data_IF_346485766992
#
_entry.id   IF_346485766992
#
_cell.length_a   1.000
_cell.length_b   1.000
_cell.length_c   1.000
_cell.angle_alpha   90.00
_cell.angle_beta   90.00
_cell.angle_gamma   90.00
#
_symmetry.space_group_name_H-M   'P 1'
#
loop_
_entity.id
_entity.type
_entity.pdbx_description
1 polymer ?
#
# COMPACT_ATOMS: atom_id res chain seq x y z
N UNK A 1 -27.58 6.07 12.51
CA UNK A 1 -28.46 6.90 13.56
C UNK A 1 -27.99 7.99 13.65
N UNK A 2 -26.87 8.11 14.25
CA UNK A 2 -26.56 9.66 14.75
C UNK A 2 -26.65 10.72 14.01
N UNK A 3 -25.97 11.06 12.55
CA UNK A 3 -26.47 11.86 11.73
C UNK A 3 -27.78 12.43 11.80
N UNK A 4 -28.40 11.56 11.48
CA UNK A 4 -30.13 11.53 11.01
C UNK A 4 -30.57 12.46 12.31
N UNK A 5 -30.54 12.41 13.38
CA UNK A 5 -30.78 13.28 14.71
C UNK A 5 -30.43 14.73 14.95
N UNK A 6 -29.24 14.67 14.50
CA UNK A 6 -28.21 16.03 13.91
C UNK A 6 -29.23 17.46 13.17
N UNK A 7 -29.39 16.26 11.97
CA UNK A 7 -29.80 16.87 10.88
C UNK A 7 -31.47 17.34 11.37
N UNK A 8 -32.65 16.23 11.39
CA UNK A 8 -33.97 16.19 12.34
C UNK A 8 -33.66 17.84 13.06
N UNK A 9 -32.35 17.94 14.33
CA UNK A 9 -32.26 18.64 15.48
C UNK A 9 -32.29 20.42 14.69
N UNK A 10 -31.65 20.30 13.40
CA UNK A 10 -31.05 21.39 12.94
C UNK A 10 -32.45 22.11 11.77
N UNK A 11 -33.11 20.92 11.45
CA UNK A 11 -34.45 21.36 10.64
C UNK A 11 -35.55 21.75 11.99
N UNK A 12 -35.96 21.05 12.76
CA UNK A 12 -36.65 21.52 13.63
C UNK A 12 -36.37 22.83 14.30
N UNK A 13 -35.51 23.21 14.60
CA UNK A 13 -34.66 24.94 15.28
C UNK A 13 -34.64 26.07 14.04
N UNK A 14 -34.75 25.41 12.81
CA UNK A 14 -35.21 26.19 11.67
C UNK A 14 -36.79 26.38 11.33
N UNK A 15 -37.09 25.01 11.41
CA UNK A 15 -38.56 25.47 11.59
C UNK A 15 -39.00 26.90 12.58
N UNK A 16 -38.54 26.30 13.76
CA UNK A 16 -39.20 27.07 14.79
C UNK A 16 -38.86 28.15 15.27
N UNK A 17 -37.45 28.83 14.41
CA UNK A 17 -36.91 29.90 14.19
C UNK A 17 -37.95 30.70 13.03
N UNK A 18 -38.23 30.01 12.42
CA UNK A 18 -39.05 30.38 10.83
C UNK A 18 -40.45 31.51 11.61
N UNK A 19 -41.34 30.09 12.19
CA UNK A 19 -42.44 30.72 12.83
C UNK A 19 -42.56 31.43 13.92
N UNK A 20 -41.15 32.01 14.30
CA UNK A 20 -41.47 33.16 15.55
C UNK A 20 -41.07 34.20 14.68
N UNK A 21 -40.44 34.78 13.12
CA UNK A 21 -40.39 35.94 12.77
C UNK A 21 -41.08 36.41 11.68
N UNK A 22 -42.02 34.86 10.69
CA UNK A 22 -42.77 35.45 9.68
C UNK A 22 -44.37 36.04 10.23
N UNK A 23 -44.69 37.11 9.77
CA UNK A 23 -46.31 37.80 10.41
C UNK A 23 -47.46 36.72 9.74
N UNK A 24 -47.07 36.14 9.08
CA UNK A 24 -48.46 34.90 8.25
C UNK A 24 -48.10 34.04 8.08
N UNK A 25 -48.80 32.84 8.24
CA UNK A 25 -48.70 31.27 7.97
C UNK A 25 -48.43 30.85 6.84
N UNK A 26 -48.43 32.04 6.03
CA UNK A 26 -48.40 31.65 4.07
C UNK A 26 -46.98 31.78 3.42
N UNK A 27 -46.56 32.63 4.34
CA UNK A 27 -44.77 32.93 3.93
C UNK A 27 -43.93 31.65 4.29
N UNK A 28 -44.07 31.43 5.28
CA UNK A 28 -43.63 30.34 6.23
C UNK A 28 -43.81 28.56 5.25
N UNK A 29 -45.20 28.90 4.78
CA UNK A 29 -45.02 27.56 3.61
C UNK A 29 -44.52 27.90 2.57
N UNK A 30 -44.48 29.32 1.76
CA UNK A 30 -43.75 29.86 0.46
C UNK A 30 -42.06 29.34 1.22
N UNK A 31 -41.39 29.27 1.67
CA UNK A 31 -40.34 29.31 2.56
C UNK A 31 -40.02 28.15 2.35
N UNK A 32 -41.00 26.70 2.81
CA UNK A 32 -40.69 25.49 3.57
C UNK A 32 -41.12 25.04 1.83
N UNK A 33 -41.79 25.41 1.09
CA UNK A 33 -41.91 25.38 -0.15
C UNK A 33 -40.80 25.28 -1.42
N UNK A 34 -40.30 26.53 -1.08
CA UNK A 34 -39.60 26.60 -1.87
C UNK A 34 -38.12 25.75 -1.63
N UNK A 35 -37.62 25.34 0.21
CA UNK A 35 -36.45 24.64 0.38
C UNK A 35 -36.93 22.87 -0.32
N UNK A 36 -38.17 22.85 0.11
CA UNK A 36 -39.02 21.25 -0.45
C UNK A 36 -38.88 21.47 -2.01
N UNK A 37 -38.63 22.27 -2.62
CA UNK A 37 -38.70 22.35 -4.36
C UNK A 37 -37.10 21.84 -4.28
N UNK A 38 -36.16 22.83 -4.08
CA UNK A 38 -34.76 22.64 -4.13
C UNK A 38 -34.28 21.47 -3.97
N UNK A 39 -35.19 20.68 -3.04
CA UNK A 39 -34.36 19.12 -2.49
C UNK A 39 -34.59 18.41 -3.24
N UNK A 40 -35.90 18.37 -3.84
CA UNK A 40 -37.04 17.37 -4.56
C UNK A 40 -35.79 17.27 -6.20
N UNK A 41 -35.61 19.07 -6.75
CA UNK A 41 -34.60 19.19 -8.03
C UNK A 41 -33.63 18.21 -7.67
N UNK A 42 -32.94 18.28 -6.49
CA UNK A 42 -31.53 17.18 -6.26
C UNK A 42 -31.83 16.20 -6.37
N UNK A 43 -32.68 15.55 -5.51
CA UNK A 43 -33.39 14.47 -5.31
C UNK A 43 -33.63 13.64 -7.11
N UNK A 44 -34.73 14.34 -7.88
CA UNK A 44 -34.60 13.83 -8.93
C UNK A 44 -33.29 13.74 -9.63
N UNK A 45 -32.34 14.80 -9.67
CA UNK A 45 -31.24 14.64 -9.56
C UNK A 45 -30.18 13.48 -9.76
N UNK A 46 -30.23 12.89 -8.54
CA UNK A 46 -29.53 12.05 -8.05
C UNK A 46 -30.00 10.46 -8.21
N UNK A 47 -30.98 10.24 -8.37
CA UNK A 47 -31.93 9.32 -9.29
C UNK A 47 -31.92 9.23 -10.37
N UNK A 48 -30.97 9.96 -11.01
CA UNK A 48 -30.75 9.98 -12.81
C UNK A 48 -32.31 10.39 -13.77
N UNK A 49 -33.31 10.63 -12.73
CA UNK A 49 -34.38 11.19 -13.96
C UNK A 49 -34.41 12.71 -14.63
N UNK A 50 -33.32 13.32 -14.15
CA UNK A 50 -32.68 14.18 -14.99
C UNK A 50 -31.58 14.34 -15.11
N UNK A 51 -31.42 14.24 -16.67
CA UNK A 51 -30.39 14.62 -17.46
C UNK A 51 -29.80 15.60 -17.78
N UNK A 52 -28.53 16.35 -16.80
CA UNK A 52 -28.36 17.93 -16.92
C UNK A 52 -26.59 17.13 -17.56
N UNK A 53 -25.68 18.01 -18.27
CA UNK A 53 -24.60 17.57 -18.54
C UNK A 53 -23.53 17.83 -17.26
N UNK A 54 -22.58 17.14 -16.89
CA UNK A 54 -21.17 16.99 -15.97
C UNK A 54 -21.29 18.82 -15.24
N UNK A 55 -20.73 19.26 -16.55
CA UNK A 55 -19.90 20.33 -16.25
C UNK A 55 -21.09 21.53 -15.57
N UNK A 56 -22.26 21.32 -16.07
CA UNK A 56 -23.47 22.33 -15.14
C UNK A 56 -23.33 21.49 -14.23
N UNK A 57 -23.61 20.31 -13.69
CA UNK A 57 -23.69 20.15 -12.60
C UNK A 57 -22.92 20.30 -11.37
N UNK A 58 -21.58 20.47 -11.91
CA UNK A 58 -20.40 20.79 -10.65
C UNK A 58 -20.77 21.74 -10.29
N UNK A 59 -21.15 23.00 -11.81
CA UNK A 59 -21.87 24.71 -11.25
C UNK A 59 -22.83 24.64 -10.44
N UNK A 60 -23.49 23.90 -10.61
CA UNK A 60 -25.08 24.29 -10.10
C UNK A 60 -24.51 23.72 -8.17
N UNK A 61 -24.02 22.69 -8.38
CA UNK A 61 -23.60 22.39 -6.92
C UNK A 61 -22.84 23.35 -6.31
N UNK A 62 -21.70 23.88 -6.88
CA UNK A 62 -21.02 25.00 -6.21
C UNK A 62 -21.90 26.39 -6.30
N UNK A 63 -22.83 26.59 -7.10
CA UNK A 63 -23.57 27.84 -6.62
C UNK A 63 -24.99 27.22 -5.57
N UNK A 64 -25.39 26.48 -5.64
CA UNK A 64 -25.90 25.85 -4.87
C UNK A 64 -25.39 25.66 -3.23
N UNK A 65 -24.48 25.42 -2.92
CA UNK A 65 -23.13 25.80 -1.96
C UNK A 65 -23.41 27.17 -1.45
N UNK A 66 -23.06 27.93 -2.63
CA UNK A 66 -22.61 29.44 -2.40
C UNK A 66 -23.99 30.24 -1.97
N UNK A 67 -24.98 29.83 -2.57
CA UNK A 67 -26.51 30.44 -2.07
C UNK A 67 -26.68 29.66 -0.45
N UNK A 68 -26.57 28.43 -0.43
CA UNK A 68 -26.96 28.20 1.22
C UNK A 68 -25.99 28.71 2.12
N UNK A 69 -24.46 28.87 1.82
CA UNK A 69 -23.78 29.10 2.46
C UNK A 69 -24.04 31.48 2.65
N UNK A 70 -24.67 31.97 1.58
CA UNK A 70 -24.61 33.24 1.82
C UNK A 70 -26.41 33.51 1.95
N UNK A 71 -26.85 33.01 2.46
CA UNK A 71 -28.39 32.60 3.03
C UNK A 71 -28.19 32.43 4.43
N UNK A 72 -27.19 31.32 4.78
CA UNK A 72 -26.63 31.49 6.12
C UNK A 72 -26.34 32.62 6.81
N UNK A 73 -25.34 32.69 6.06
CA UNK A 73 -24.84 34.61 6.47
C UNK A 73 -25.63 35.69 6.78
N UNK A 74 -26.31 35.80 5.89
CA UNK A 74 -27.76 36.75 6.27
C UNK A 74 -28.45 36.67 6.78
N UNK A 75 -28.93 34.98 7.29
CA UNK A 75 -29.34 34.82 8.33
C UNK A 75 -29.21 35.15 9.60
N UNK A 76 -27.78 35.04 9.97
CA UNK A 76 -26.64 34.94 11.32
C UNK A 76 -26.49 36.69 11.50
N UNK A 77 -26.45 37.35 10.20
CA UNK A 77 -26.66 39.09 10.37
C UNK A 77 -28.14 39.62 10.76
N UNK A 78 -29.10 38.87 10.01
CA UNK A 78 -30.18 39.20 10.90
C UNK A 78 -30.48 38.89 11.91
N UNK A 79 -29.93 37.74 12.63
CA UNK A 79 -30.57 37.38 13.69
C UNK A 79 -29.72 38.21 15.06
N UNK A 80 -28.45 38.55 14.29
CA UNK A 80 -27.31 39.26 15.38
C UNK A 80 -27.89 40.88 15.28
N UNK A 81 -28.27 41.74 14.62
CA UNK A 81 -29.27 42.76 14.19
C UNK A 81 -30.06 42.85 15.38
N UNK A 82 -31.26 41.29 14.79
CA UNK A 82 -32.57 41.55 16.02
C UNK A 82 -32.30 41.14 17.35
N UNK A 83 -30.82 40.31 18.22
CA UNK A 83 -30.31 40.23 19.26
C UNK A 83 -30.28 41.37 19.51
N UNK A 84 -29.14 42.52 18.59
CA UNK A 84 -28.97 43.58 19.54
C UNK A 84 -30.08 44.52 19.79
N UNK A 85 -30.79 44.21 18.56
CA UNK A 85 -32.12 45.67 18.78
C UNK A 85 -33.04 45.27 19.65
N UNK A 86 -33.35 43.45 20.32
CA UNK A 86 -33.55 43.38 21.71
C UNK A 86 -33.16 43.51 23.12
N UNK A 87 -31.75 43.46 22.86
CA UNK A 87 -31.07 43.96 23.78
C UNK A 87 -31.42 45.24 24.42
N UNK A 88 -31.45 46.52 22.72
CA UNK A 88 -31.04 47.47 23.25
C UNK A 88 -32.33 48.18 23.74
N UNK A 89 -33.62 47.82 23.92
CA UNK A 89 -34.57 47.71 24.12
C UNK A 89 -35.35 47.10 25.36
N UNK A 90 -35.13 45.89 25.28
CA UNK A 90 -35.97 44.86 26.18
C UNK A 90 -35.11 44.31 27.62
N UNK A 91 -33.43 44.62 27.45
CA UNK A 91 -32.88 44.33 28.23
C UNK A 91 -32.07 42.90 28.35
N UNK A 92 -32.58 42.01 27.17
CA UNK A 92 -32.62 39.99 27.47
C UNK A 92 -30.96 40.25 27.15
N UNK A 93 -30.62 39.68 28.44
CA UNK A 93 -29.40 38.98 28.85
C UNK A 93 -28.67 37.98 27.98
N UNK A 94 -29.93 36.90 27.57
CA UNK A 94 -29.53 35.46 26.79
C UNK A 94 -29.42 35.78 25.20
N UNK A 95 -29.49 36.84 24.97
CA UNK A 95 -29.33 37.23 23.41
C UNK A 95 -27.69 37.08 23.62
N UNK A 96 -27.42 37.59 24.40
CA UNK A 96 -25.68 38.25 24.23
C UNK A 96 -24.87 36.85 24.93
N UNK A 97 -25.49 36.10 25.53
CA UNK A 97 -24.61 34.84 25.20
C UNK A 97 -24.39 34.07 24.30
N UNK A 98 -25.66 34.02 23.19
CA UNK A 98 -25.59 33.07 21.90
C UNK A 98 -24.47 33.86 21.12
N UNK A 99 -24.68 35.05 21.27
CA UNK A 99 -23.37 36.16 20.25
C UNK A 99 -22.04 35.89 20.54
N UNK A 100 -21.82 35.54 22.00
CA UNK A 100 -20.47 35.25 22.63
C UNK A 100 -20.20 33.54 22.06
N UNK A 101 -20.76 32.88 22.40
CA UNK A 101 -21.16 31.03 22.00
C UNK A 101 -20.74 31.42 20.52
N UNK A 102 -21.56 32.41 19.66
CA UNK A 102 -21.19 32.18 17.93
C UNK A 102 -19.64 32.95 17.71
N UNK A 103 -19.24 33.97 18.41
CA UNK A 103 -18.36 34.48 18.03
C UNK A 103 -17.00 33.60 18.39
N UNK A 104 -17.30 32.60 19.73
CA UNK A 104 -15.95 31.77 20.23
C UNK A 104 -16.01 30.74 19.10
N UNK A 105 -17.38 30.06 18.45
CA UNK A 105 -17.33 29.05 17.73
C UNK A 105 -16.50 30.01 16.29
N UNK A 106 -16.89 30.64 15.32
CA UNK A 106 -16.10 31.41 14.55
C UNK A 106 -14.67 31.48 14.56
N UNK A 107 -14.18 31.98 15.81
CA UNK A 107 -12.99 31.90 16.22
C UNK A 107 -12.40 30.73 15.93
N UNK A 108 -12.61 29.80 16.57
CA UNK A 108 -12.48 28.14 16.76
C UNK A 108 -12.31 27.78 15.02
N UNK A 109 -13.81 28.09 14.43
CA UNK A 109 -13.23 27.47 13.13
C UNK A 109 -12.62 28.43 12.24
N UNK A 110 -12.26 29.27 12.19
CA UNK A 110 -11.41 30.53 11.62
C UNK A 110 -10.20 29.72 11.71
N UNK A 111 -9.70 29.74 13.08
CA UNK A 111 -8.43 29.09 13.51
C UNK A 111 -7.75 27.72 13.20
N UNK A 112 -9.13 27.35 12.86
CA UNK A 112 -8.80 25.61 12.41
C UNK A 112 -8.51 25.76 11.34
N UNK A 113 -9.04 26.19 10.01
CA UNK A 113 -9.54 26.63 9.13
C UNK A 113 -8.02 27.38 8.72
N UNK A 114 -7.07 28.14 9.34
CA UNK A 114 -6.22 29.02 8.74
C UNK A 114 -4.93 28.16 9.32
N UNK A 115 -4.77 27.19 10.25
CA UNK A 115 -4.09 26.30 10.24
C UNK A 115 -4.06 25.26 9.48
N UNK A 116 -5.28 24.73 9.23
CA UNK A 116 -5.58 23.58 7.52
C UNK A 116 -4.67 23.95 6.41
N UNK A 117 -4.97 25.61 6.25
CA UNK A 117 -4.87 26.23 4.47
C UNK A 117 -2.88 26.63 4.85
N UNK A 118 -2.53 26.78 5.81
CA UNK A 118 -1.07 26.85 6.72
C UNK A 118 -0.20 25.40 5.82
N UNK A 119 -0.84 23.97 6.36
CA UNK A 119 -0.32 22.94 6.20
C UNK A 119 -0.44 22.63 5.07
N UNK A 120 -1.61 22.69 4.26
CA UNK A 120 -2.01 22.47 2.78
C UNK A 120 -1.14 23.28 2.02
N UNK A 121 -0.34 24.32 2.32
CA UNK A 121 0.92 24.89 1.77
C UNK A 121 1.99 24.11 1.71
N UNK A 122 2.37 23.73 3.07
CA UNK A 122 3.85 23.00 3.52
C UNK A 122 3.84 21.91 2.53
N UNK A 123 2.58 20.59 2.53
CA UNK A 123 2.17 20.00 1.95
C UNK A 123 2.55 20.01 0.34
N UNK A 124 1.91 21.05 -0.77
CA UNK A 124 2.36 21.20 -1.38
C UNK A 124 3.51 21.59 -1.96
N UNK A 125 4.50 21.87 -0.87
CA UNK A 125 5.99 22.24 -0.88
C UNK A 125 6.53 20.81 -1.10
N UNK A 126 6.21 19.81 -0.32
CA UNK A 126 6.47 18.37 0.00
C UNK A 126 6.43 17.27 -0.82
N UNK A 127 4.98 17.63 -1.38
CA UNK A 127 4.69 16.52 -2.57
C UNK A 127 4.23 16.94 -3.57
N UNK A 128 4.07 16.83 -4.78
CA UNK A 128 3.61 17.00 -6.30
C UNK A 128 2.35 16.96 -5.74
N UNK A 129 1.14 17.79 -6.15
CA UNK A 129 -0.18 18.00 -5.99
C UNK A 129 -0.82 16.64 -6.24
N UNK A 130 -0.70 15.90 -7.40
CA UNK A 130 -1.28 14.43 -7.67
C UNK A 130 -1.15 13.16 -6.52
N UNK A 131 0.35 13.47 -5.63
CA UNK A 131 0.34 12.31 -5.43
C UNK A 131 -0.33 12.87 -3.60
N UNK A 132 -0.57 13.53 -3.59
CA UNK A 132 -1.40 13.74 -2.02
C UNK A 132 -2.37 13.02 -1.91
N UNK A 133 -2.67 12.08 -1.44
CA UNK A 133 -3.67 11.14 -0.89
C UNK A 133 -4.92 11.51 0.32
N UNK A 134 -5.94 12.50 0.10
CA UNK A 134 -6.35 12.63 0.89
C UNK A 134 -7.00 11.58 2.22
N UNK A 135 -6.79 10.53 1.97
CA UNK A 135 -7.17 9.46 3.38
C UNK A 135 -6.16 9.30 4.14
N UNK A 136 -4.81 10.04 4.30
CA UNK A 136 -4.01 8.74 5.19
C UNK A 136 -4.10 10.16 6.01
N UNK A 137 -4.47 11.17 6.38
CA UNK A 137 -4.88 12.25 7.37
C UNK A 137 -5.11 11.41 8.71
N UNK A 138 -4.39 10.88 9.82
CA UNK A 138 -4.78 10.81 10.99
C UNK A 138 -4.27 12.26 11.71
N UNK A 139 -5.51 12.58 12.50
CA UNK A 139 -5.69 13.54 13.38
C UNK A 139 -5.38 12.88 14.64
N UNK A 140 -4.10 12.07 15.33
CA UNK A 140 -3.82 11.59 15.99
C UNK A 140 -3.25 12.61 17.60
N UNK A 141 -4.33 12.95 18.22
CA UNK A 141 -3.98 13.81 19.56
C UNK A 141 -3.39 14.99 19.55
N UNK A 142 -1.80 15.26 18.92
CA UNK A 142 -1.37 16.64 18.93
C UNK A 142 -0.43 16.32 17.86
N UNK A 143 -0.19 15.22 16.70
CA UNK A 143 0.56 15.17 15.71
C UNK A 143 0.21 14.72 14.62
N UNK A 144 0.80 15.30 13.80
CA UNK A 144 0.19 15.32 11.59
C UNK A 144 1.32 14.17 11.09
N UNK A 145 0.58 12.92 10.28
CA UNK A 145 1.72 11.91 9.75
C UNK A 145 1.42 12.41 8.31
N UNK A 146 1.80 11.90 7.48
CA UNK A 146 2.09 11.82 5.51
C UNK A 146 2.87 10.90 5.31
N UNK A 147 2.54 9.65 4.37
CA UNK A 147 3.58 8.74 3.81
C UNK A 147 3.77 9.24 2.53
N UNK A 148 4.84 8.62 2.30
CA UNK A 148 5.76 8.93 0.79
C UNK A 148 5.82 7.84 0.73
N UNK A 149 5.09 7.06 -0.17
CA UNK A 149 5.04 5.69 -1.42
C UNK A 149 6.05 5.46 -1.88
N UNK A 150 6.99 6.43 -2.52
CA UNK A 150 7.86 5.86 -3.21
C UNK A 150 9.33 6.13 -2.84
N UNK A 151 9.50 6.35 -1.03
CA UNK A 151 10.61 5.81 -0.40
C UNK A 151 10.02 5.51 1.03
N UNK A 152 9.21 4.61 0.79
CA UNK A 152 8.56 4.19 2.02
C UNK A 152 8.58 4.92 3.53
N UNK A 153 8.95 6.16 3.56
CA UNK A 153 9.04 7.64 4.18
C UNK A 153 7.93 7.61 5.26
N UNK A 154 8.10 7.76 6.41
CA UNK A 154 7.01 8.49 6.79
C UNK A 154 7.29 9.53 7.35
N UNK A 155 6.61 11.06 7.23
CA UNK A 155 7.00 12.11 7.85
C UNK A 155 6.01 12.72 8.96
N UNK A 156 6.09 13.45 9.60
CA UNK A 156 5.53 13.70 10.78
C UNK A 156 6.05 15.06 11.54
N UNK A 157 5.05 15.59 12.11
CA UNK A 157 5.12 16.90 12.79
C UNK A 157 4.05 17.18 13.85
N UNK A 158 5.26 17.41 14.90
CA UNK A 158 4.59 17.97 16.09
C UNK A 158 4.59 18.90 16.50
N UNK A 159 3.76 20.18 16.83
CA UNK A 159 4.00 21.47 16.68
C UNK A 159 3.85 21.67 17.98
N UNK A 160 3.31 20.98 18.93
CA UNK A 160 3.17 21.16 20.39
C UNK A 160 4.98 21.30 20.88
N UNK A 161 5.69 20.47 20.43
CA UNK A 161 7.27 20.34 20.76
C UNK A 161 8.01 20.95 19.26
N UNK A 162 7.68 21.54 18.19
CA UNK A 162 8.58 22.60 17.62
C UNK A 162 8.90 21.31 16.37
N UNK A 163 8.50 20.17 16.16
CA UNK A 163 9.68 19.19 15.79
C UNK A 163 8.85 18.86 14.47
N UNK A 164 9.48 18.47 13.58
CA UNK A 164 9.37 17.83 12.07
C UNK A 164 10.18 16.57 12.43
N UNK A 165 9.61 15.49 12.01
CA UNK A 165 10.59 14.25 11.51
C UNK A 165 10.60 13.43 10.42
N UNK A 166 10.99 12.59 10.15
CA UNK A 166 11.08 11.46 9.04
C UNK A 166 11.59 10.17 9.69
N UNK A 167 10.89 9.39 9.00
CA UNK A 167 11.52 7.86 9.31
C UNK A 167 11.38 6.92 7.70
N UNK A 168 12.11 6.19 7.92
CA UNK A 168 12.31 5.26 6.84
C UNK A 168 12.90 3.76 7.31
N UNK A 169 12.44 2.71 6.69
CA UNK A 169 13.01 1.86 7.00
C UNK A 169 14.18 1.28 5.59
N UNK A 170 15.11 1.10 6.36
CA UNK A 170 16.39 0.59 5.38
C UNK A 170 16.65 -1.01 5.54
N UNK A 171 16.63 -1.70 3.99
CA UNK A 171 17.46 -2.70 4.25
C UNK A 171 18.87 -3.04 3.91
N UNK A 172 19.41 -3.59 5.21
CA UNK A 172 20.72 -3.66 5.14
C UNK A 172 21.47 -5.21 4.83
N UNK A 173 22.62 -4.91 4.44
CA UNK A 173 23.90 -6.09 3.94
C UNK A 173 23.58 -7.13 4.70
N UNK A 174 22.98 -8.30 4.48
CA UNK A 174 23.12 -9.21 5.11
C UNK A 174 24.12 -9.99 5.93
N UNK A 175 25.48 -9.90 5.16
CA UNK A 175 26.78 -10.48 5.55
C UNK A 175 27.28 -9.68 6.61
N UNK A 176 27.01 -8.02 6.99
CA UNK A 176 27.55 -7.53 7.43
C UNK A 176 26.61 -6.30 8.54
N UNK A 177 25.16 -6.54 8.58
CA UNK A 177 24.35 -6.46 9.26
C UNK A 177 24.66 -5.08 9.98
N UNK A 178 25.18 -5.09 11.32
CA UNK A 178 25.40 -3.97 12.65
C UNK A 178 26.61 -3.03 12.02
N UNK A 179 27.32 -3.19 11.62
CA UNK A 179 28.46 -2.20 10.32
C UNK A 179 27.92 -1.53 9.11
N UNK A 180 26.91 -2.38 8.42
CA UNK A 180 26.30 -1.28 7.30
C UNK A 180 25.22 -0.31 8.08
N UNK A 181 24.18 -0.91 9.34
CA UNK A 181 23.68 -0.15 10.09
C UNK A 181 24.29 1.36 10.39
N UNK A 182 25.29 1.02 10.75
CA UNK A 182 26.07 2.08 11.55
C UNK A 182 26.42 3.07 10.70
N UNK A 183 26.83 2.53 9.21
CA UNK A 183 27.35 3.20 8.58
C UNK A 183 26.52 3.66 7.48
N UNK A 184 25.30 3.39 7.51
CA UNK A 184 23.85 4.03 6.61
C UNK A 184 23.28 5.03 7.99
N UNK A 185 23.72 5.07 9.03
CA UNK A 185 23.20 6.15 10.32
C UNK A 185 24.25 7.44 9.95
N UNK A 186 25.58 7.33 9.77
CA UNK A 186 26.30 7.98 9.29
C UNK A 186 26.60 8.83 8.56
N UNK A 187 26.00 8.00 7.01
CA UNK A 187 25.76 9.04 6.15
C UNK A 187 24.96 9.24 5.72
N UNK A 188 24.01 8.67 6.47
CA UNK A 188 22.46 10.03 6.38
C UNK A 188 22.84 11.11 7.08
N UNK A 189 23.45 11.24 8.37
CA UNK A 189 23.85 12.24 9.00
C UNK A 189 24.46 13.14 8.32
N UNK A 190 25.62 12.92 7.75
CA UNK A 190 26.66 13.63 6.73
C UNK A 190 25.46 14.23 5.29
N UNK A 191 24.84 13.13 4.91
CA UNK A 191 24.04 13.61 3.55
C UNK A 191 23.36 14.92 3.88
N UNK A 192 22.43 14.89 5.31
CA UNK A 192 21.90 15.66 5.86
C UNK A 192 22.44 17.19 6.19
N UNK A 193 23.66 17.30 6.89
CA UNK A 193 24.57 17.97 7.11
C UNK A 193 24.57 18.44 5.80
N UNK A 194 25.59 17.67 4.46
CA UNK A 194 25.88 18.61 3.42
C UNK A 194 24.40 19.88 2.97
N UNK A 195 23.53 18.52 3.21
CA UNK A 195 22.43 19.80 2.69
C UNK A 195 21.86 21.16 3.79
N UNK A 196 22.55 21.37 4.66
CA UNK A 196 22.37 22.53 5.70
C UNK A 196 21.13 22.27 6.35
N UNK A 197 20.78 21.07 6.50
CA UNK A 197 19.82 20.87 7.67
C UNK A 197 20.50 19.83 9.09
N UNK A 198 20.30 20.69 10.07
CA UNK A 198 20.52 19.99 11.42
C UNK A 198 19.46 19.52 12.18
N UNK A 199 20.04 17.99 11.94
CA UNK A 199 18.40 17.14 12.28
C UNK A 199 18.95 16.27 13.59
N UNK A 200 18.81 15.73 14.70
CA UNK A 200 19.21 14.60 15.31
C UNK A 200 18.75 13.09 14.75
N UNK A 201 19.59 12.47 14.44
CA UNK A 201 19.28 11.25 14.07
C UNK A 201 19.51 10.56 14.76
N UNK A 202 18.15 9.20 14.47
CA UNK A 202 18.89 7.87 15.74
C UNK A 202 18.03 6.58 15.02
N UNK A 203 18.67 5.85 15.34
CA UNK A 203 18.46 4.34 14.10
C UNK A 203 17.65 3.38 15.36
N UNK A 204 16.77 2.86 14.88
CA UNK A 204 15.87 1.50 16.01
C UNK A 204 16.49 0.49 14.83
N UNK A 205 17.12 -0.72 15.71
CA UNK A 205 17.68 -1.78 15.26
C UNK A 205 18.37 -2.36 16.37
N UNK A 206 17.53 -3.83 15.97
CA UNK A 206 17.55 -5.47 16.54
C UNK A 206 18.91 -5.68 16.18
N UNK A 207 19.97 -6.10 16.85
CA UNK A 207 20.90 -6.59 16.42
C UNK A 207 21.01 -7.78 15.76
N UNK A 208 21.34 -7.89 14.57
CA UNK A 208 21.24 -8.73 13.46
C UNK A 208 20.08 -8.80 12.38
N UNK A 209 18.95 -7.86 12.92
CA UNK A 209 17.61 -7.81 11.91
C UNK A 209 18.19 -7.04 10.59
N UNK A 210 17.65 -7.91 9.58
CA UNK A 210 18.43 -7.24 8.28
C UNK A 210 17.55 -5.64 7.93
N UNK A 211 16.71 -4.90 8.71
CA UNK A 211 15.97 -4.12 8.35
C UNK A 211 16.51 -3.29 9.86
N UNK A 212 16.80 -1.71 9.76
CA UNK A 212 16.56 -0.79 10.63
C UNK A 212 15.57 0.04 10.25
N UNK A 213 15.09 1.23 11.44
CA UNK A 213 14.45 2.21 11.00
C UNK A 213 15.17 3.37 11.05
N UNK A 214 15.70 4.12 10.55
CA UNK A 214 16.14 5.88 10.92
C UNK A 214 14.86 6.78 10.63
N UNK A 215 15.44 7.18 12.04
CA UNK A 215 14.77 8.59 12.19
C UNK A 215 15.35 9.54 11.82
N UNK A 216 15.07 10.87 11.78
CA UNK A 216 15.58 12.08 11.92
C UNK A 216 14.42 13.28 12.19
N UNK A 217 14.97 14.39 13.61
CA UNK A 217 13.92 14.82 13.89
C UNK A 217 14.43 16.33 13.59
N UNK A 218 14.27 17.60 13.18
CA UNK A 218 14.55 18.71 12.80
C UNK A 218 13.56 19.86 13.48
N UNK A 219 13.86 21.03 13.99
CA UNK A 219 12.70 21.95 14.27
C UNK A 219 11.81 22.65 13.13
N UNK A 220 10.62 21.96 13.20
CA UNK A 220 9.59 22.53 12.29
C UNK A 220 10.00 23.78 11.59
N UNK A 221 10.27 24.77 12.10
CA UNK A 221 10.69 26.33 11.85
C UNK A 221 12.32 26.55 10.93
N UNK A 222 12.76 25.91 11.07
CA UNK A 222 13.63 25.65 9.89
C UNK A 222 13.27 25.07 8.32
N UNK A 223 12.26 24.09 8.42
CA UNK A 223 11.90 23.79 7.26
C UNK A 223 11.14 24.78 6.33
N UNK A 224 11.19 25.10 5.28
CA UNK A 224 11.01 26.19 4.78
C UNK A 224 11.61 26.49 3.24
N UNK A 225 10.46 25.80 1.96
CA UNK A 225 10.38 25.73 0.46
C UNK A 225 11.41 24.59 0.75
N UNK A 226 12.99 24.96 0.10
CA UNK A 226 14.13 24.37 -0.04
C UNK A 226 14.66 23.71 0.84
N UNK A 227 14.52 23.73 1.95
CA UNK A 227 15.15 23.06 3.08
C UNK A 227 13.79 21.37 3.14
N UNK A 228 12.75 22.03 2.99
CA UNK A 228 11.48 20.68 3.18
C UNK A 228 12.04 19.45 2.12
N UNK A 229 12.28 20.10 0.21
CA UNK A 229 12.53 19.41 -0.43
C UNK A 229 14.03 18.84 -0.24
N UNK A 230 15.25 19.34 0.08
CA UNK A 230 16.77 18.86 0.07
C UNK A 230 16.28 17.53 1.82
N UNK A 231 15.41 17.51 2.46
CA UNK A 231 15.09 16.93 2.97
C UNK A 231 14.76 15.49 3.08
N UNK A 232 13.55 15.57 1.83
CA UNK A 232 13.20 14.20 1.31
C UNK A 232 13.84 14.13 0.40
N UNK A 233 14.89 15.02 -0.15
CA UNK A 233 15.71 14.27 -1.31
C UNK A 233 16.53 13.38 -0.05
N UNK A 234 16.86 13.32 0.89
CA UNK A 234 18.13 12.70 1.22
C UNK A 234 17.19 11.43 1.93
N UNK A 235 16.11 11.20 2.23
CA UNK A 235 15.48 10.07 1.90
C UNK A 235 14.98 8.94 0.86
N UNK A 236 15.04 10.06 -0.22
CA UNK A 236 15.40 9.23 -1.75
C UNK A 236 16.37 8.68 -1.74
N UNK A 237 17.42 9.37 -2.05
CA UNK A 237 18.83 9.06 -1.89
C UNK A 237 19.11 7.57 -0.60
N UNK A 238 18.52 8.16 0.86
CA UNK A 238 19.06 7.17 1.36
C UNK A 238 18.20 5.51 0.89
N UNK A 239 16.90 5.57 0.59
CA UNK A 239 16.11 4.20 0.17
C UNK A 239 16.93 3.92 -1.42
N UNK A 240 17.69 4.80 -2.39
CA UNK A 240 18.40 4.18 -3.14
C UNK A 240 19.82 3.67 -2.61
N UNK A 241 19.52 3.68 -1.31
CA UNK A 241 21.14 2.72 -0.92
C UNK A 241 20.81 1.37 -0.17
N UNK A 242 19.25 0.80 -0.30
CA UNK A 242 18.83 -0.30 0.32
C UNK A 242 19.64 -1.64 -0.41
N UNK A 243 20.11 -2.67 -0.05
CA UNK A 243 20.21 -3.92 -0.20
C UNK A 243 18.94 -4.31 -1.13
N UNK A 244 19.41 -4.59 -1.72
CA UNK A 244 18.48 -5.29 -3.01
C UNK A 244 18.63 -7.02 -3.34
N UNK A 245 19.15 -7.46 -2.88
CA UNK A 245 19.70 -8.70 -3.22
C UNK A 245 18.70 -9.88 -2.00
N UNK A 246 18.67 -11.19 -2.22
CA UNK A 246 17.84 -12.11 -1.33
C UNK A 246 18.80 -12.26 0.42
N UNK A 247 18.19 -12.69 1.14
CA UNK A 247 18.77 -12.96 2.33
C UNK A 247 18.13 -14.28 3.04
N UNK A 248 18.94 -15.13 3.91
CA UNK A 248 18.48 -16.42 4.37
C UNK A 248 18.52 -16.04 5.93
N UNK A 249 17.51 -16.79 6.31
CA UNK A 249 17.10 -17.02 7.59
C UNK A 249 16.72 -17.86 8.66
N UNK A 250 16.76 -18.38 9.28
CA UNK A 250 16.02 -19.23 10.34
C UNK A 250 15.67 -18.48 11.49
N UNK A 251 14.23 -19.19 11.67
CA UNK A 251 13.44 -18.52 12.79
C UNK A 251 13.30 -19.64 13.40
N UNK A 252 13.09 -19.49 14.93
CA UNK A 252 12.63 -20.00 15.94
C UNK A 252 11.73 -19.23 17.14
N UNK A 253 10.33 -20.14 17.05
CA UNK A 253 8.85 -19.24 17.82
C UNK A 253 8.15 -20.59 17.80
N UNK A 254 6.67 -19.74 17.98
CA UNK A 254 5.65 -20.25 18.48
C UNK A 254 5.38 -21.49 17.38
N UNK A 255 5.93 -21.17 15.83
CA UNK A 255 5.15 -22.26 15.07
C UNK A 255 6.02 -23.23 14.53
N UNK A 256 7.22 -22.81 15.66
CA UNK A 256 8.43 -24.09 15.49
C UNK A 256 10.16 -23.31 14.64
N UNK A 257 10.48 -24.31 14.19
CA UNK A 257 11.56 -23.71 13.28
C UNK A 257 11.47 -23.27 11.60
N UNK A 258 11.60 -22.61 11.00
CA UNK A 258 11.34 -22.35 10.09
C UNK A 258 12.41 -21.45 9.16
N UNK A 259 13.39 -22.17 8.29
CA UNK A 259 14.19 -21.86 7.27
C UNK A 259 13.31 -21.17 6.09
N UNK A 260 13.84 -19.67 5.56
CA UNK A 260 13.33 -19.05 5.00
C UNK A 260 14.20 -18.23 3.87
N UNK A 261 13.88 -17.77 2.80
CA UNK A 261 14.39 -17.03 1.35
C UNK A 261 13.81 -16.26 1.11
N UNK A 262 14.03 -14.93 1.83
CA UNK A 262 13.18 -13.23 1.47
C UNK A 262 14.13 -12.12 0.72
N UNK A 263 13.48 -11.09 0.45
CA UNK A 263 13.81 -10.12 -0.35
C UNK A 263 13.83 -8.79 0.45
N UNK A 264 14.08 -7.91 -0.19
CA UNK A 264 14.13 -6.24 0.21
C UNK A 264 12.54 -6.27 0.45
N UNK A 265 11.94 -5.77 0.62
CA UNK A 265 10.57 -5.64 1.10
C UNK A 265 9.71 -6.60 2.21
N UNK A 266 10.64 -7.62 2.78
CA UNK A 266 9.91 -8.31 3.26
C UNK A 266 9.04 -9.67 2.84
N UNK A 267 9.25 -9.82 1.51
CA UNK A 267 8.61 -10.81 0.84
C UNK A 267 9.37 -12.56 0.75
N UNK A 268 8.93 -13.40 1.25
CA UNK A 268 9.43 -14.16 1.66
C UNK A 268 8.93 -15.40 0.44
N UNK A 269 10.27 -16.10 -0.21
CA UNK A 269 10.10 -16.33 -1.90
C UNK A 269 9.69 -17.90 -1.39
N UNK A 270 10.76 -18.72 -0.37
CA UNK A 270 10.50 -19.81 -0.05
C UNK A 270 10.54 -20.00 1.50
N UNK A 271 10.16 -21.05 1.98
CA UNK A 271 10.21 -21.66 2.99
C UNK A 271 10.00 -22.96 3.50
N UNK A 272 10.92 -23.32 4.70
CA UNK A 272 11.15 -24.86 5.00
C UNK A 272 10.57 -24.80 6.41
N UNK A 273 9.26 -25.34 7.51
CA UNK A 273 9.44 -25.62 7.98
C UNK A 273 9.73 -26.89 8.63
N UNK A 274 10.76 -27.07 10.03
CA UNK A 274 11.13 -28.55 10.35
C UNK A 274 10.25 -29.37 10.86
N UNK A 275 9.09 -28.96 11.46
CA UNK A 275 8.59 -30.08 11.77
C UNK A 275 6.35 -29.05 12.01
N UNK A 276 5.62 -29.56 11.37
CA UNK A 276 5.56 -31.63 10.74
C UNK A 276 6.55 -30.66 9.34
N UNK A 277 7.56 -31.47 8.84
CA UNK A 277 8.14 -30.88 7.57
C UNK A 277 6.86 -30.45 6.29
N UNK A 278 7.18 -28.93 6.19
CA UNK A 278 6.70 -28.82 5.56
C UNK A 278 7.42 -27.57 4.10
N UNK A 279 7.55 -27.71 3.21
CA UNK A 279 8.19 -26.93 2.23
C UNK A 279 7.91 -26.09 0.44
N UNK A 280 7.84 -24.92 0.93
CA UNK A 280 6.74 -23.94 -0.27
C UNK A 280 7.81 -22.88 -1.26
N UNK A 281 7.69 -22.64 -2.17
CA UNK A 281 7.42 -21.74 -3.00
C UNK A 281 6.15 -21.34 -2.44
N UNK A 282 6.51 -19.57 -1.67
CA UNK A 282 5.80 -18.46 -1.56
C UNK A 282 5.11 -17.66 -2.69
N UNK A 283 4.11 -17.77 -3.50
CA UNK A 283 2.98 -16.97 -4.05
C UNK A 283 2.50 -16.58 -2.94
N UNK A 284 2.21 -15.09 -2.81
CA UNK A 284 1.19 -14.43 -1.82
C UNK A 284 -0.22 -14.63 -1.93
N UNK A 285 -0.41 -15.73 -2.77
CA UNK A 285 -1.80 -16.67 -2.95
C UNK A 285 -1.44 -18.08 -2.47
N UNK A 286 -0.66 -18.39 -2.33
CA UNK A 286 -0.28 -20.08 -1.80
C UNK A 286 0.37 -20.00 -0.87
N UNK A 287 0.01 -20.25 0.55
CA UNK A 287 1.26 -20.63 1.99
C UNK A 287 1.06 -22.05 1.72
N UNK A 288 1.44 -22.10 3.53
CA UNK A 288 1.83 -23.40 4.02
C UNK A 288 0.72 -24.01 4.23
N UNK A 289 0.38 -25.12 3.98
CA UNK A 289 -1.07 -26.15 4.76
C UNK A 289 -1.60 -25.72 5.94
N UNK A 290 -0.23 -25.66 7.03
CA UNK A 290 -0.66 -25.31 8.38
C UNK A 290 -0.87 -23.94 8.33
N UNK A 291 -2.53 -23.65 8.58
CA UNK A 291 -2.94 -22.35 9.04
C UNK A 291 -1.81 -21.78 9.74
N UNK A 292 -1.32 -21.75 10.54
CA UNK A 292 -0.22 -21.29 11.97
C UNK A 292 0.92 -21.18 10.56
N UNK A 293 1.82 -21.88 9.99
CA UNK A 293 2.69 -21.52 9.14
C UNK A 293 2.07 -20.58 8.45
N UNK A 294 0.98 -20.24 7.72
CA UNK A 294 0.83 -19.77 6.69
C UNK A 294 0.46 -18.15 7.60
N UNK A 295 0.05 -18.25 8.53
CA UNK A 295 0.22 -16.49 9.15
C UNK A 295 1.62 -16.50 9.09
N UNK A 296 2.51 -16.90 8.97
CA UNK A 296 4.07 -16.71 8.68
C UNK A 296 4.82 -15.35 7.68
N UNK A 297 3.14 -16.15 6.93
CA UNK A 297 3.86 -15.65 5.17
C UNK A 297 2.87 -14.62 4.94
N UNK A 298 1.56 -14.30 5.46
CA UNK A 298 0.81 -13.46 5.51
C UNK A 298 0.71 -12.12 6.23
N UNK A 299 1.92 -12.20 7.04
CA UNK A 299 2.24 -10.93 8.04
C UNK A 299 3.21 -10.46 8.09
N UNK A 300 4.29 -11.07 6.87
CA UNK A 300 5.71 -11.27 6.87
C UNK A 300 6.41 -11.28 7.84
N UNK A 301 7.57 -11.43 7.90
CA UNK A 301 8.90 -11.45 8.96
C UNK A 301 8.89 -10.31 9.87
N UNK A 302 8.43 -10.79 11.37
CA UNK A 302 8.35 -10.16 12.53
C UNK A 302 9.67 -10.33 13.24
N UNK A 303 10.99 -9.81 12.98
CA UNK A 303 11.99 -9.91 13.80
C UNK A 303 11.94 -9.64 15.21
N UNK A 304 10.48 -8.90 15.74
CA UNK A 304 10.07 -9.14 17.66
C UNK A 304 9.35 -10.17 17.91
N UNK A 305 9.35 -10.64 17.08
CA UNK A 305 8.42 -12.06 17.45
C UNK A 305 9.02 -13.15 16.99
N UNK A 306 9.67 -13.95 18.16
CA UNK A 306 10.86 -15.27 18.27
C UNK A 306 12.53 -14.64 18.31
N UNK A 307 12.89 -15.60 17.43
CA UNK A 307 14.45 -15.89 17.56
C UNK A 307 14.96 -16.18 15.89
N UNK A 308 15.84 -15.05 15.80
CA UNK A 308 16.14 -15.11 14.57
C UNK A 308 17.60 -15.61 13.82
N UNK A 309 17.89 -15.97 12.98
CA UNK A 309 19.44 -15.91 12.64
C UNK A 309 19.92 -15.78 11.25
N UNK A 310 20.37 -14.91 10.69
CA UNK A 310 20.61 -14.99 9.79
C UNK A 310 21.73 -16.33 9.15
N UNK A 311 21.34 -16.74 8.31
CA UNK A 311 22.07 -18.10 7.50
C UNK A 311 22.50 -17.95 5.98
N UNK A 312 23.56 -18.74 5.72
CA UNK A 312 24.03 -18.64 4.16
C UNK A 312 22.89 -19.49 3.39
N UNK A 313 22.92 -19.13 2.10
CA UNK A 313 22.56 -19.76 0.97
C UNK A 313 22.73 -21.38 1.23
N UNK A 314 23.84 -21.01 1.35
CA UNK A 314 24.51 -23.15 1.27
C UNK A 314 24.32 -23.49 2.41
N UNK A 315 23.89 -22.94 3.44
CA UNK A 315 23.07 -23.93 4.79
C UNK A 315 21.70 -23.94 4.06
N UNK A 316 21.22 -22.99 3.54
CA UNK A 316 19.59 -23.01 3.48
C UNK A 316 19.27 -24.14 2.55
N UNK A 317 20.27 -23.82 1.45
CA UNK A 317 19.81 -25.17 0.60
C UNK A 317 20.46 -26.25 0.28
N UNK A 318 21.36 -26.34 1.80
CA UNK A 318 21.40 -28.06 2.08
C UNK A 318 20.31 -28.52 2.91
N UNK A 319 19.27 -27.62 3.18
CA UNK A 319 17.85 -28.12 4.01
C UNK A 319 16.73 -27.95 3.04
N UNK A 320 16.71 -27.46 2.19
CA UNK A 320 16.06 -27.98 1.09
C UNK A 320 16.05 -29.05 0.65
N UNK A 321 15.00 -30.01 0.74
CA UNK A 321 14.94 -31.20 -0.15
C UNK A 321 14.24 -31.11 -1.35
N UNK A 322 15.24 -31.90 -2.51
CA UNK A 322 13.89 -32.41 -3.52
C UNK A 322 12.70 -32.73 -2.84
N UNK A 323 11.68 -31.74 -3.42
CA UNK A 323 10.45 -32.59 -3.11
C UNK A 323 10.04 -33.82 -3.83
N UNK A 324 9.99 -34.73 -3.44
CA UNK A 324 10.17 -36.03 -4.03
C UNK A 324 8.29 -36.35 -3.52
N UNK A 325 7.45 -35.63 -2.87
CA UNK A 325 6.08 -36.14 -2.34
C UNK A 325 5.30 -34.89 -2.52
N UNK A 326 4.02 -35.12 -3.49
CA UNK A 326 2.98 -34.22 -3.96
C UNK A 326 2.48 -34.64 -3.00
N UNK A 327 1.34 -34.39 -2.30
CA UNK A 327 -0.34 -34.64 -2.21
C UNK A 327 -0.84 -34.94 -2.68
N UNK A 328 -1.41 -34.25 -4.25
CA UNK A 328 -1.93 -34.62 -5.26
C UNK A 328 -1.52 -33.64 -6.61
N UNK A 329 -2.48 -33.94 -7.28
CA UNK A 329 -1.65 -33.47 -8.73
C UNK A 329 -1.84 -31.48 -9.12
N UNK A 330 -3.01 -30.84 -8.15
CA UNK A 330 -3.18 -29.77 -8.27
C UNK A 330 -1.50 -29.04 -7.47
N UNK A 331 -1.47 -30.07 -6.56
CA UNK A 331 -0.10 -29.55 -6.05
C UNK A 331 1.10 -29.50 -6.59
N UNK A 332 2.03 -30.50 -7.69
CA UNK A 332 2.33 -31.02 -8.37
C UNK A 332 2.73 -29.65 -9.40
N UNK A 333 1.31 -29.38 -10.45
CA UNK A 333 1.22 -28.48 -11.17
C UNK A 333 1.36 -26.83 -10.76
N UNK A 334 0.58 -26.87 -9.32
CA UNK A 334 1.61 -25.25 -9.08
C UNK A 334 3.11 -24.84 -8.71
N UNK A 335 3.89 -26.33 -8.22
CA UNK A 335 4.83 -26.30 -7.67
C UNK A 335 5.92 -26.28 -9.33
N UNK A 336 5.17 -27.37 -10.12
CA UNK A 336 5.95 -27.25 -11.39
C UNK A 336 6.18 -25.47 -11.99
N UNK A 337 4.75 -25.01 -12.02
CA UNK A 337 4.69 -23.20 -12.67
C UNK A 337 5.79 -22.56 -12.20
N UNK A 338 5.69 -22.61 -10.53
CA UNK A 338 6.47 -21.54 -9.60
C UNK A 338 7.76 -22.16 -9.85
N UNK A 339 7.97 -22.76 -10.08
CA UNK A 339 9.59 -23.49 -10.22
C UNK A 339 9.86 -23.15 -11.60
N UNK A 340 9.05 -23.00 -12.58
CA UNK A 340 9.44 -23.22 -14.11
C UNK A 340 9.68 -21.39 -14.11
N UNK A 341 8.96 -20.01 -13.65
CA UNK A 341 9.19 -18.92 -13.32
C UNK A 341 10.29 -18.54 -12.30
N UNK A 342 11.11 -19.34 -11.34
CA UNK A 342 12.08 -18.85 -10.79
C UNK A 342 13.41 -19.65 -11.61
N UNK A 343 13.12 -20.42 -12.25
CA UNK A 343 14.11 -20.85 -13.34
C UNK A 343 14.71 -19.78 -14.04
N UNK A 344 13.49 -19.39 -15.09
CA UNK A 344 14.38 -18.41 -15.91
C UNK A 344 14.48 -16.75 -15.23
N UNK A 345 13.81 -16.67 -13.83
CA UNK A 345 14.24 -15.25 -13.16
C UNK A 345 15.83 -15.64 -12.87
N UNK A 346 16.06 -16.60 -12.57
CA UNK A 346 17.16 -17.36 -12.30
C UNK A 346 18.36 -17.44 -13.65
N UNK A 347 17.82 -17.38 -14.43
CA UNK A 347 18.95 -17.93 -15.73
C UNK A 347 19.18 -16.01 -16.16
N UNK A 348 18.01 -15.18 -16.49
CA UNK A 348 18.40 -13.48 -16.08
C UNK A 348 19.52 -13.39 -15.07
N UNK A 349 19.58 -13.62 -13.87
CA UNK A 349 20.19 -13.40 -13.14
C UNK A 349 21.48 -13.89 -13.13
N UNK A 350 21.71 -14.77 -13.76
CA UNK A 350 22.70 -15.59 -13.94
C UNK A 350 23.11 -16.36 -12.69
N UNK A 351 22.27 -16.26 -11.82
CA UNK A 351 22.30 -17.61 -10.88
C UNK A 351 22.21 -18.98 -10.89
N UNK A 352 23.23 -19.57 -11.34
CA UNK A 352 23.55 -20.77 -11.23
C UNK A 352 22.78 -22.04 -10.75
N UNK A 353 22.68 -21.59 -9.26
CA UNK A 353 22.60 -22.64 -7.85
C UNK A 353 20.95 -22.71 -8.69
N UNK A 354 20.18 -21.38 -8.55
CA UNK A 354 18.36 -21.10 -8.15
C UNK A 354 18.41 -22.10 -9.85
N UNK A 355 18.99 -22.12 -10.96
CA UNK A 355 18.78 -22.63 -12.01
C UNK A 355 18.69 -24.22 -11.79
N UNK A 356 19.45 -24.67 -10.94
CA UNK A 356 19.98 -26.14 -11.30
C UNK A 356 18.95 -26.92 -10.13
N UNK A 357 18.66 -25.86 -8.67
CA UNK A 357 17.47 -26.79 -7.77
C UNK A 357 16.13 -26.39 -8.48
N UNK A 358 15.47 -24.86 -9.49
CA UNK A 358 14.58 -25.26 -9.92
C UNK A 358 14.56 -26.06 -10.81
N UNK A 359 15.42 -26.73 -11.87
CA UNK A 359 15.42 -27.79 -13.16
C UNK A 359 14.56 -29.05 -11.98
N UNK A 360 15.46 -29.15 -11.01
CA UNK A 360 15.04 -30.48 -10.04
C UNK A 360 13.80 -30.45 -9.69
N UNK A 361 13.19 -29.52 -8.79
CA UNK A 361 11.84 -29.15 -8.70
C UNK A 361 11.36 -29.48 -10.08
N UNK A 362 11.17 -28.85 -11.16
CA UNK A 362 10.27 -28.47 -12.41
C UNK A 362 10.19 -30.42 -12.82
N UNK A 363 11.27 -31.08 -12.79
CA UNK A 363 11.15 -32.54 -13.19
C UNK A 363 11.02 -33.51 -12.26
N UNK A 364 10.82 -32.96 -11.12
CA UNK A 364 10.22 -34.02 -10.16
C UNK A 364 8.64 -34.07 -10.27
N UNK A 365 8.47 -32.20 -10.52
CA UNK A 365 7.01 -32.64 -10.21
C UNK A 365 6.29 -33.17 -11.71
N UNK A 366 7.35 -33.26 -12.81
CA UNK A 366 6.95 -33.56 -14.27
C UNK A 366 6.51 -34.85 -13.97
N UNK A 367 7.69 -35.60 -13.37
CA UNK A 367 7.50 -36.89 -13.29
C UNK A 367 6.15 -37.57 -12.60
N UNK A 368 5.81 -36.46 -11.06
CA UNK A 368 4.50 -37.21 -10.64
C UNK A 368 3.27 -36.84 -11.53
N UNK A 369 3.11 -36.23 -12.24
CA UNK A 369 2.19 -35.62 -13.46
C UNK A 369 2.40 -36.67 -13.87
N UNK A 370 3.22 -37.21 -14.57
CA UNK A 370 3.29 -38.23 -15.45
C UNK A 370 2.63 -39.74 -14.88
N UNK A 371 3.08 -40.14 -13.41
CA UNK A 371 3.09 -41.27 -12.98
C UNK A 371 1.50 -41.30 -12.85
N UNK A 372 0.54 -39.79 -12.70
CA UNK A 372 -0.67 -40.29 -12.08
C UNK A 372 -1.55 -39.76 -13.46
N UNK A 373 -0.91 -39.88 -14.06
CA UNK A 373 -1.44 -39.51 -15.94
C UNK A 373 -2.74 -38.63 -15.65
N UNK A 374 -2.01 -37.61 -14.94
CA UNK A 374 -2.26 -36.01 -14.61
C UNK A 374 -2.36 -35.17 -16.53
N UNK A 375 -3.19 -35.97 -17.19
CA UNK A 375 -3.37 -35.26 -18.83
C UNK A 375 -3.43 -33.90 -18.82
N UNK A 376 -4.85 -33.91 -18.17
CA UNK A 376 -5.06 -32.25 -18.18
C UNK A 376 -4.46 -30.98 -17.65
N UNK A 377 -3.73 -31.43 -16.64
CA UNK A 377 -2.49 -30.56 -16.21
C UNK A 377 -1.66 -30.19 -16.55
N UNK A 378 -1.15 -31.59 -17.51
CA UNK A 378 0.11 -31.74 -18.22
C UNK A 378 -0.34 -30.65 -19.63
N UNK A 379 -1.42 -30.88 -20.32
CA UNK A 379 -1.88 -29.98 -21.26
C UNK A 379 -2.24 -28.63 -21.34
N UNK A 380 -2.40 -28.33 -19.75
CA UNK A 380 -2.57 -26.68 -18.97
C UNK A 380 -1.25 -25.55 -18.97
N UNK A 381 -0.32 -26.63 -18.45
CA UNK A 381 1.01 -26.01 -17.95
C UNK A 381 1.47 -25.78 -19.85
N UNK A 382 1.15 -26.12 -20.74
CA UNK A 382 1.52 -26.07 -21.88
C UNK A 382 0.40 -24.71 -22.70
N UNK A 383 -0.51 -23.98 -22.10
CA UNK A 383 -1.31 -23.32 -22.62
C UNK A 383 -1.23 -21.93 -21.52
N UNK A 384 -0.60 -21.87 -20.07
CA UNK A 384 -0.98 -20.37 -19.46
C UNK A 384 0.66 -19.92 -19.33
N UNK A 385 1.65 -20.15 -18.90
CA UNK A 385 3.05 -19.01 -18.98
C UNK A 385 4.23 -19.47 -20.10
N UNK A 386 4.92 -18.91 -20.48
CA UNK A 386 5.56 -19.30 -21.31
C UNK A 386 6.80 -19.70 -20.48
N UNK A 387 6.87 -20.08 -19.79
CA UNK A 387 7.75 -20.76 -18.71
C UNK A 387 7.75 -21.97 -18.78
N UNK A 388 6.41 -21.98 -18.18
CA UNK A 388 6.09 -23.25 -17.74
C UNK A 388 5.85 -24.24 -19.68
N UNK A 389 5.48 -23.33 -20.10
CA UNK A 389 5.27 -24.00 -21.11
C UNK A 389 6.51 -24.63 -22.29
N UNK A 390 7.97 -23.59 -21.92
CA UNK A 390 8.91 -24.16 -22.23
C UNK A 390 9.45 -25.60 -21.41
N UNK A 391 9.12 -25.99 -19.83
CA UNK A 391 9.52 -27.36 -19.29
C UNK A 391 8.43 -28.40 -19.89
N UNK A 392 7.48 -27.68 -19.89
CA UNK A 392 5.60 -29.11 -20.41
C UNK A 392 5.82 -29.57 -21.18
N UNK A 393 6.38 -28.47 -22.36
CA UNK A 393 6.83 -28.93 -23.77
C UNK A 393 7.86 -29.79 -23.87
N UNK A 394 9.06 -29.47 -23.34
CA UNK A 394 10.47 -30.11 -23.31
C UNK A 394 10.03 -31.67 -22.36
N UNK A 395 9.00 -31.97 -21.35
CA UNK A 395 9.22 -33.14 -20.36
C UNK A 395 7.88 -33.64 -20.64
N UNK A 396 6.60 -33.42 -21.34
CA UNK A 396 5.47 -34.29 -21.93
C UNK A 396 5.73 -34.62 -22.94
N UNK A 397 7.00 -34.04 -23.92
CA UNK A 397 6.37 -34.93 -25.27
C UNK A 397 7.00 -36.52 -25.36
N UNK A 398 6.80 -37.01 -24.75
CA UNK A 398 7.40 -38.55 -24.48
C UNK A 398 5.45 -38.77 -24.33
N UNK A 399 4.72 -38.60 -23.75
CA UNK A 399 3.55 -38.88 -23.46
C UNK A 399 2.57 -38.03 -24.09
N UNK A 400 2.73 -36.94 -24.39
CA UNK A 400 1.55 -35.81 -25.37
C UNK A 400 2.53 -35.09 -26.69
N UNK A 401 2.76 -35.71 -27.34
CA UNK A 401 3.74 -35.30 -28.69
C UNK A 401 3.27 -34.25 -29.39
N UNK A 402 1.66 -34.16 -29.88
CA UNK A 402 1.67 -33.84 -30.70
C UNK A 402 1.15 -32.01 -29.90
N UNK A 403 0.75 -31.91 -29.19
CA UNK A 403 0.58 -31.11 -28.20
C UNK A 403 1.96 -30.24 -28.14
N UNK A 404 2.53 -31.20 -27.36
CA UNK A 404 4.28 -30.66 -27.15
C UNK A 404 4.77 -29.87 -27.94
N UNK A 405 4.76 -30.34 -29.50
CA UNK A 405 5.35 -29.90 -30.48
C UNK A 405 4.57 -28.76 -30.99
N UNK A 406 3.35 -28.24 -30.51
CA UNK A 406 2.71 -27.17 -31.01
C UNK A 406 3.03 -26.18 -30.32
N UNK A 407 3.18 -26.71 -28.96
CA UNK A 407 3.54 -25.90 -27.75
C UNK A 407 5.07 -24.89 -28.10
N UNK A 408 6.04 -25.99 -28.51
CA UNK A 408 7.72 -25.27 -29.14
C UNK A 408 7.24 -24.60 -29.97
N UNK A 409 6.40 -24.55 -31.04
CA UNK A 409 6.33 -23.81 -32.33
C UNK A 409 5.64 -22.72 -31.65
N UNK A 410 4.56 -22.66 -31.06
CA UNK A 410 4.22 -21.52 -30.80
C UNK A 410 5.32 -20.19 -30.09
N UNK A 411 6.08 -20.89 -29.20
CA UNK A 411 6.87 -20.38 -28.02
C UNK A 411 7.78 -19.47 -29.48
N UNK A 412 8.41 -20.73 -30.25
CA UNK A 412 9.41 -19.54 -31.27
C UNK A 412 8.59 -18.77 -32.14
N UNK A 413 7.31 -18.93 -32.38
CA UNK A 413 6.75 -17.77 -33.07
C UNK A 413 6.08 -16.80 -32.65
N UNK A 414 5.79 -17.34 -31.37
CA UNK A 414 5.03 -15.68 -30.33
C UNK A 414 5.61 -15.17 -29.11
N UNK A 415 6.57 -15.84 -28.46
CA UNK A 415 7.49 -15.38 -27.56
C UNK A 415 7.68 -14.41 -27.70
N UNK A 416 7.81 -13.06 -26.60
CA UNK A 416 8.68 -11.92 -26.89
C UNK A 416 9.83 -12.00 -26.06
N UNK A 417 9.68 -13.29 -25.39
CA UNK A 417 11.15 -13.57 -24.31
C UNK A 417 12.17 -14.27 -25.45
N UNK A 418 13.74 -13.59 -25.36
CA UNK A 418 14.81 -14.17 -26.59
C UNK A 418 15.33 -15.04 -25.93
N UNK A 419 15.10 -15.30 -24.56
CA UNK A 419 16.05 -16.35 -23.91
C UNK A 419 14.73 -17.56 -23.98
N UNK A 420 13.74 -17.92 -23.82
CA UNK A 420 12.95 -18.66 -24.40
C UNK A 420 12.69 -18.91 -25.54
N UNK A 421 12.38 -18.05 -26.90
CA UNK A 421 12.86 -18.41 -28.05
C UNK A 421 14.13 -19.17 -28.08
N UNK A 422 15.30 -18.52 -28.17
CA UNK A 422 16.53 -18.92 -28.33
C UNK A 422 16.96 -20.72 -27.94
N UNK A 423 16.59 -20.90 -26.51
CA UNK A 423 16.23 -22.42 -25.66
C UNK A 423 15.09 -23.30 -26.75
N UNK A 424 13.80 -23.01 -26.94
CA UNK A 424 12.96 -23.64 -27.62
C UNK A 424 13.76 -23.90 -29.15
N UNK A 425 14.24 -22.99 -29.82
CA UNK A 425 14.86 -23.44 -31.22
C UNK A 425 15.76 -24.32 -30.67
N UNK A 426 16.84 -24.54 -29.82
CA UNK A 426 17.24 -25.66 -29.82
C UNK A 426 16.86 -26.90 -29.27
N UNK A 427 15.73 -26.87 -28.68
CA UNK A 427 14.59 -28.03 -28.01
C UNK A 427 14.21 -28.84 -29.59
N UNK A 428 13.67 -27.76 -30.35
CA UNK A 428 13.29 -28.20 -31.54
C UNK A 428 14.53 -29.08 -32.20
N UNK A 429 15.38 -28.65 -32.41
CA UNK A 429 16.39 -28.81 -33.59
C UNK A 429 16.82 -30.11 -32.80
N UNK A 430 17.02 -30.72 -30.93
CA UNK A 430 17.65 -31.46 -30.60
C UNK A 430 16.42 -32.96 -31.09
N UNK A 431 15.28 -32.56 -31.17
CA UNK A 431 13.63 -33.68 -31.58
C UNK A 431 14.38 -33.99 -32.90
N UNK A 432 14.38 -32.96 -33.84
CA UNK A 432 14.87 -33.28 -35.09
C UNK A 432 16.22 -34.17 -35.68
N UNK A 433 17.01 -34.43 -34.76
CA UNK A 433 18.11 -34.80 -34.75
C UNK A 433 17.97 -36.26 -33.97
N UNK A 434 16.20 -36.83 -33.88
CA UNK A 434 16.40 -38.54 -32.75
C UNK A 434 17.39 -37.97 -31.86
N UNK A 435 17.56 -36.89 -30.92
CA UNK A 435 18.04 -37.15 -29.68
C UNK A 435 17.29 -37.85 -28.56
N UNK A 436 17.68 -38.64 -28.15
CA UNK A 436 17.25 -38.70 -26.51
C UNK A 436 17.96 -38.26 -25.55
N UNK A 437 17.01 -37.72 -24.74
CA UNK A 437 17.54 -37.22 -23.62
C UNK A 437 18.77 -36.75 -23.34
#
# INVERSE_FOLDING_TARGET
MKQIWLIIGVACVLISSIGRMANSLTDVLIAVGAIALVALVIWLFETGRLRINERLSKVLKKIGVFILVAVGIAYLVAMVSFVTYKVATEGDLQGIMFLVIATVAFGISWYISRWRRRWVKILKTFMPKDKICHGDWKMREKYFQTFDYSTNALYGLRTADGIFDGQARVWLDPSVVDKDASARLDSFEEMLARRGIKANCAMDHIPGCIYADIIAETKYRSMKGSSMTAFRDAFHELDGMNYQGDYYAEYHGELGTIYFEGNAGNVIIRAIRTEPREEYYIDNDCGFQSEEAHYFIERGVDWTEGKYSLISAKEFFALWRERLEYDDKDDAYSFFEQASLMYFAAVANGDKKVQTNSQWDIENAAKYLIAHDAIDEMIELMAIYEQSMYWASRLFVDVIPEFAHDTANRLVEYSDNPVIVSRTKRLIAQWKKGGKR
#
